data_IF_316237136844
#
_entry.id   IF_316237136844
#
_cell.length_a   1.000
_cell.length_b   1.000
_cell.length_c   1.000
_cell.angle_alpha   90.00
_cell.angle_beta   90.00
_cell.angle_gamma   90.00
#
_symmetry.space_group_name_H-M   'P 1'
#
loop_
_entity.id
_entity.type
_entity.pdbx_description
1 polymer ?
#
# COMPACT_ATOMS: atom_id res chain seq x y z
N UNK A 1 12.25 16.53 5.83
CA UNK A 1 11.33 17.73 5.26
C UNK A 1 9.79 17.70 6.11
N UNK A 2 9.11 18.74 6.05
CA UNK A 2 8.10 18.61 6.43
C UNK A 2 6.84 17.99 5.61
N UNK A 3 6.23 17.04 5.89
CA UNK A 3 4.84 16.66 5.25
C UNK A 3 4.16 17.68 5.55
N UNK A 4 2.93 17.28 3.83
CA UNK A 4 1.83 18.19 4.11
C UNK A 4 0.66 17.98 4.94
N UNK A 5 -0.42 18.12 5.74
CA UNK A 5 -0.61 17.98 6.60
C UNK A 5 -1.60 16.81 6.08
N UNK A 6 -1.87 16.63 5.36
CA UNK A 6 -2.67 15.81 4.54
C UNK A 6 -2.42 14.32 4.84
N UNK A 7 -1.22 14.23 4.75
CA UNK A 7 -0.04 13.31 4.69
C UNK A 7 0.14 12.99 6.32
N UNK A 8 0.37 13.83 6.72
CA UNK A 8 0.05 13.74 8.67
C UNK A 8 -1.33 13.19 9.27
N UNK A 9 -2.28 13.71 8.99
CA UNK A 9 -3.62 13.28 8.92
C UNK A 9 -3.61 11.74 8.74
N UNK A 10 -3.59 11.77 7.24
CA UNK A 10 -3.54 10.06 7.27
C UNK A 10 -2.85 8.89 8.04
N UNK A 11 -1.60 9.46 8.24
CA UNK A 11 -1.00 8.89 8.99
C UNK A 11 -1.34 8.29 10.91
N UNK A 12 -1.65 9.62 10.88
CA UNK A 12 -2.95 9.61 12.39
C UNK A 12 -3.69 8.43 12.64
N UNK A 13 -4.99 8.53 11.54
CA UNK A 13 -5.71 7.70 10.84
C UNK A 13 -5.68 5.98 11.06
N UNK A 14 -4.38 6.07 10.03
CA UNK A 14 -3.92 4.82 9.79
C UNK A 14 -3.14 4.15 11.65
N UNK A 15 -2.61 4.71 12.08
CA UNK A 15 -1.78 4.13 13.19
C UNK A 15 -3.31 3.62 14.10
N UNK A 16 -4.31 4.30 14.17
CA UNK A 16 -5.86 3.80 14.68
C UNK A 16 -6.80 2.96 14.36
N UNK A 17 -6.22 2.51 12.78
CA UNK A 17 -6.70 1.18 12.10
C UNK A 17 -6.08 0.05 12.48
N UNK A 18 -7.29 -1.11 12.63
CA UNK A 18 -6.94 -2.42 12.67
C UNK A 18 -7.22 -3.37 11.70
N UNK A 19 -6.40 -2.19 10.35
CA UNK A 19 -6.13 -3.12 9.05
C UNK A 19 -5.05 -2.43 8.49
N UNK A 20 -4.78 -3.26 7.78
CA UNK A 20 -3.08 -2.59 7.11
C UNK A 20 -3.12 -1.55 6.21
N UNK A 21 -2.26 -0.33 6.66
CA UNK A 21 -2.47 0.38 5.30
C UNK A 21 -1.09 0.95 5.05
N UNK A 22 -0.40 1.51 4.11
CA UNK A 22 0.42 1.88 3.36
C UNK A 22 0.03 3.44 2.68
N UNK A 23 1.25 4.31 3.40
CA UNK A 23 1.07 5.33 2.51
C UNK A 23 2.10 5.74 1.84
N UNK A 24 1.86 6.29 0.76
CA UNK A 24 3.13 6.37 -0.79
C UNK A 24 3.07 8.18 -0.90
N UNK A 25 4.22 8.75 -1.46
CA UNK A 25 4.25 9.67 -2.17
C UNK A 25 3.71 10.14 -3.65
N UNK A 26 4.23 10.81 -3.83
CA UNK A 26 3.52 11.07 -5.82
C UNK A 26 4.94 10.29 -6.35
N UNK A 27 5.83 9.36 -6.13
CA UNK A 27 6.77 8.93 -6.84
C UNK A 27 6.56 6.92 -6.37
N UNK A 28 5.67 6.87 -5.63
CA UNK A 28 5.49 5.83 -4.88
C UNK A 28 6.80 5.34 -3.58
N UNK A 29 7.60 5.82 -2.99
CA UNK A 29 7.69 5.58 -2.43
C UNK A 29 6.81 5.63 -1.20
N UNK A 30 7.50 4.62 -0.33
CA UNK A 30 6.51 3.84 1.35
C UNK A 30 6.76 4.99 2.42
N UNK A 31 5.99 5.83 2.57
CA UNK A 31 6.24 6.99 4.00
C UNK A 31 6.20 6.45 5.25
N UNK A 32 5.00 5.43 4.84
CA UNK A 32 4.56 5.07 6.74
C UNK A 32 3.56 3.49 5.87
N UNK A 33 3.87 2.86 7.13
CA UNK A 33 2.76 2.01 7.46
C UNK A 33 2.73 1.34 8.56
N UNK A 34 1.42 0.95 9.41
CA UNK A 34 0.88 0.86 10.46
C UNK A 34 1.16 -0.53 10.94
N UNK A 35 1.27 -1.13 12.11
CA UNK A 35 1.44 -2.16 13.17
C UNK A 35 0.69 -3.55 12.28
N UNK A 36 -0.79 -3.37 11.78
CA UNK A 36 -1.10 -4.93 10.96
C UNK A 36 -0.35 -4.71 9.87
N UNK A 37 0.70 -3.88 9.12
CA UNK A 37 1.06 -4.42 8.26
C UNK A 37 2.39 -4.51 8.33
N UNK A 38 2.57 -4.42 9.75
CA UNK A 38 4.25 -5.04 9.64
C UNK A 38 4.09 -6.40 9.71
N UNK A 39 2.71 -7.08 10.25
CA UNK A 39 2.70 -8.74 10.47
C UNK A 39 2.74 -9.31 8.78
N UNK A 40 2.46 -8.98 7.90
CA UNK A 40 2.22 -9.27 6.50
C UNK A 40 3.37 -9.16 6.08
N UNK A 41 4.38 -7.79 6.19
CA UNK A 41 5.51 -7.15 5.83
C UNK A 41 6.87 -8.23 6.25
N UNK A 42 6.42 -8.56 7.74
CA UNK A 42 7.28 -9.24 8.00
C UNK A 42 8.82 -8.17 8.85
N UNK A 43 8.62 -7.28 8.58
CA UNK A 43 9.33 -6.07 8.83
C UNK A 43 8.61 -5.28 10.21
N UNK A 44 9.04 -4.61 11.39
CA UNK A 44 8.75 -3.22 11.80
C UNK A 44 8.86 -2.22 10.82
N UNK A 45 7.92 -1.08 11.20
CA UNK A 45 8.28 0.18 10.55
C UNK A 45 9.73 1.04 11.03
N UNK A 46 9.46 0.72 12.46
CA UNK A 46 10.65 1.46 13.10
C UNK A 46 11.53 0.56 12.85
N UNK A 47 11.87 -0.32 12.29
CA UNK A 47 13.22 -1.05 11.65
C UNK A 47 13.70 -0.41 10.68
N UNK A 48 12.77 0.01 9.61
CA UNK A 48 12.85 0.10 8.46
C UNK A 48 12.90 1.64 7.94
N UNK A 49 11.72 2.48 8.39
CA UNK A 49 11.45 3.43 8.12
C UNK A 49 10.97 3.64 6.66
N UNK A 50 11.10 5.12 6.11
CA UNK A 50 10.55 5.17 4.81
C UNK A 50 11.43 4.41 3.72
N UNK A 51 10.39 3.89 2.70
CA UNK A 51 11.40 2.96 1.79
C UNK A 51 11.19 3.14 0.38
N UNK A 52 12.46 3.00 -0.39
CA UNK A 52 11.71 3.54 -1.72
C UNK A 52 11.19 2.86 -2.41
N UNK A 53 10.50 2.84 -3.72
CA UNK A 53 10.01 2.54 -4.90
C UNK A 53 10.77 1.03 -5.18
N UNK A 54 11.90 0.92 -5.25
CA UNK A 54 12.83 0.49 -5.75
C UNK A 54 12.72 -1.30 -4.65
N UNK A 55 13.00 -0.45 -3.42
CA UNK A 55 12.94 -1.81 -2.16
C UNK A 55 11.78 -2.12 -1.68
N UNK A 56 10.94 -1.28 -1.84
CA UNK A 56 9.30 -1.60 -1.22
C UNK A 56 8.58 -2.26 -2.56
N UNK A 57 8.91 -2.24 -3.83
CA UNK A 57 8.42 -3.29 -4.60
C UNK A 57 8.90 -4.40 -4.91
N UNK A 58 10.15 -4.68 -4.26
CA UNK A 58 10.45 -5.93 -4.21
C UNK A 58 10.09 -7.11 -3.15
N UNK A 59 8.94 -6.72 -2.28
CA UNK A 59 8.61 -7.01 -1.43
C UNK A 59 8.18 -8.32 -1.59
N UNK A 60 6.90 -7.94 -2.00
CA UNK A 60 5.78 -9.08 -2.39
C UNK A 60 6.07 -9.52 -3.87
N UNK A 61 5.93 -11.37 -4.20
CA UNK A 61 5.26 -11.10 -5.75
C UNK A 61 3.73 -11.41 -5.74
N UNK A 62 3.26 -10.99 -6.74
CA UNK A 62 1.99 -10.77 -6.98
C UNK A 62 1.33 -11.31 -7.96
N UNK A 63 -0.09 -12.46 -8.03
CA UNK A 63 -0.40 -13.50 -8.89
C UNK A 63 -1.59 -12.90 -8.44
N UNK A 64 -2.05 -13.38 -10.09
CA UNK A 64 -3.65 -13.58 -10.66
C UNK A 64 -4.20 -14.76 -10.03
N UNK A 65 -5.82 -14.56 -10.34
CA UNK A 65 -6.29 -16.16 -9.50
C UNK A 65 -6.15 -16.93 -10.46
N UNK A 66 -5.57 -16.99 -11.31
CA UNK A 66 -4.94 -18.02 -12.32
C UNK A 66 -3.85 -18.85 -12.19
N UNK A 67 -2.93 -18.15 -10.84
CA UNK A 67 -1.41 -18.29 -10.46
C UNK A 67 -0.35 -17.35 -11.09
N UNK A 68 -0.92 -16.87 -12.43
CA UNK A 68 0.27 -15.84 -13.25
C UNK A 68 0.88 -14.90 -12.44
N UNK A 69 1.88 -14.43 -12.63
CA UNK A 69 2.65 -12.97 -11.85
C UNK A 69 1.76 -11.73 -12.56
N UNK A 70 1.26 -10.58 -12.01
CA UNK A 70 0.20 -9.79 -11.34
C UNK A 70 1.60 -8.94 -12.01
N UNK A 71 1.34 -7.88 -13.41
CA UNK A 71 2.19 -7.11 -13.94
C UNK A 71 2.31 -6.03 -12.65
N UNK A 72 2.87 -5.15 -12.62
CA UNK A 72 3.27 -4.03 -11.19
C UNK A 72 2.06 -2.98 -12.09
N UNK A 73 2.07 -2.40 -13.09
CA UNK A 73 0.88 -1.83 -13.82
C UNK A 73 -0.39 -2.33 -13.58
N UNK A 74 -1.07 -3.12 -13.40
CA UNK A 74 -2.31 -3.84 -12.73
C UNK A 74 -2.20 -3.60 -11.14
N UNK A 75 -1.66 -3.48 -10.39
CA UNK A 75 -1.64 -3.00 -8.71
C UNK A 75 -2.47 -1.83 -8.41
N UNK A 76 -3.68 -1.84 -7.27
CA UNK A 76 -4.46 -0.81 -7.35
C UNK A 76 -3.14 0.12 -7.20
N UNK A 77 -2.55 0.38 -6.16
CA UNK A 77 -1.69 1.39 -6.04
C UNK A 77 -0.95 2.00 -6.57
N UNK A 78 -0.22 1.71 -7.98
CA UNK A 78 0.23 1.77 -9.40
C UNK A 78 -0.92 2.71 -10.30
N UNK A 79 -2.02 1.71 -10.14
CA UNK A 79 -2.82 3.23 -10.69
C UNK A 79 -3.21 3.96 -10.17
N UNK A 80 -3.74 3.88 -9.03
CA UNK A 80 -4.22 5.70 -8.33
C UNK A 80 -2.99 6.41 -8.78
N UNK A 81 -1.66 6.29 -8.04
CA UNK A 81 -0.40 7.40 -8.44
C UNK A 81 -0.43 7.31 -9.97
N UNK A 82 -0.55 6.60 -10.96
CA UNK A 82 -0.57 6.90 -12.54
C UNK A 82 -1.72 8.08 -12.69
N UNK A 83 -3.13 7.58 -12.10
CA UNK A 83 -4.13 7.99 -12.99
C UNK A 83 -4.79 8.94 -11.74
N UNK A 84 -4.18 8.81 -10.60
CA UNK A 84 -4.80 10.33 -9.50
C UNK A 84 -6.38 9.86 -9.57
N UNK A 85 -7.02 8.88 -9.44
CA UNK A 85 -8.59 8.01 -8.94
C UNK A 85 -8.20 6.85 -8.40
N UNK A 86 -9.05 6.46 -7.24
CA UNK A 86 -9.67 5.04 -6.46
C UNK A 86 -9.13 4.08 -7.64
N UNK A 87 -8.36 3.04 -6.86
CA UNK A 87 -9.10 1.67 -7.61
C UNK A 87 -9.04 -0.15 -6.42
N UNK A 88 -9.48 -0.84 -6.78
CA UNK A 88 -9.66 -2.04 -6.24
C UNK A 88 -9.36 -3.00 -7.00
N UNK A 89 -8.88 -4.15 -6.23
CA UNK A 89 -7.98 -5.54 -6.90
C UNK A 89 -8.24 -6.79 -5.33
N UNK A 90 -9.09 -7.52 -6.21
CA UNK A 90 -8.32 -8.96 -5.34
C UNK A 90 -7.36 -10.10 -6.11
N UNK A 91 -6.51 -9.99 -5.21
CA UNK A 91 -5.38 -10.89 -5.98
C UNK A 91 -4.22 -11.64 -5.12
N UNK A 92 -3.60 -12.67 -5.21
CA UNK A 92 -2.64 -13.31 -4.24
C UNK A 92 -1.41 -12.35 -4.45
N UNK A 93 -0.93 -12.33 -2.54
CA UNK A 93 0.43 -12.18 -2.52
C UNK A 93 0.98 -12.72 -1.91
N UNK A 94 2.51 -13.15 -1.75
CA UNK A 94 3.73 -13.73 -1.31
C UNK A 94 4.44 -13.17 -0.86
N UNK A 95 4.16 -12.75 0.27
CA UNK A 95 5.54 -12.35 1.17
C UNK A 95 6.75 -12.99 1.06
N UNK A 96 7.96 -12.46 1.66
CA UNK A 96 9.20 -12.36 1.98
C UNK A 96 9.13 -14.41 2.27
N UNK A 97 8.14 -14.66 3.47
CA UNK A 97 8.59 -15.83 4.24
C UNK A 97 7.61 -17.05 3.53
N UNK A 98 7.59 -16.67 2.14
CA UNK A 98 7.28 -17.64 1.11
C UNK A 98 5.35 -17.86 1.61
N UNK A 99 4.38 -17.58 2.25
CA UNK A 99 3.82 -17.72 2.30
C UNK A 99 2.33 -16.88 1.44
N UNK A 100 1.74 -17.28 0.79
CA UNK A 100 0.52 -16.77 -0.40
C UNK A 100 -0.56 -16.87 0.66
N UNK A 101 -1.34 -15.81 0.28
CA UNK A 101 -2.33 -14.75 0.92
C UNK A 101 -3.37 -13.95 -0.37
N UNK A 102 -4.30 -14.73 -0.09
CA UNK A 102 -5.45 -13.41 -0.92
C UNK A 102 -5.58 -12.33 -0.52
N UNK A 103 -5.85 -11.01 -0.63
CA UNK A 103 -5.99 -10.44 -0.38
C UNK A 103 -6.83 -9.27 -1.51
N UNK A 104 -7.68 -8.73 -1.11
CA UNK A 104 -8.38 -7.29 -1.10
C UNK A 104 -7.81 -5.81 -0.97
N UNK A 105 -7.31 -5.48 -2.00
CA UNK A 105 -6.30 -3.97 -1.90
C UNK A 105 -7.57 -3.07 -2.39
N UNK A 106 -7.57 -1.56 -1.48
CA UNK A 106 -8.49 -0.63 -2.09
C UNK A 106 -7.52 0.70 -2.10
N UNK A 107 -7.22 1.31 -2.90
CA UNK A 107 -6.27 2.54 -2.65
C UNK A 107 -6.89 3.75 -3.76
N UNK A 108 -6.44 4.69 -2.76
CA UNK A 108 -7.15 6.20 -3.16
C UNK A 108 -6.09 6.98 -3.24
N UNK A 109 -6.31 8.27 -4.28
CA UNK A 109 -5.44 9.27 -3.79
C UNK A 109 -5.64 10.33 -2.78
N UNK A 110 -4.58 10.65 -2.29
CA UNK A 110 -4.36 12.47 -1.14
C UNK A 110 -4.24 13.13 -2.17
N UNK A 111 -5.08 14.68 -2.03
CA UNK A 111 -5.18 15.58 -2.95
C UNK A 111 -5.43 16.30 -1.65
N UNK A 112 -4.35 17.51 -1.74
CA UNK A 112 -4.23 18.17 -0.59
C UNK A 112 -5.05 19.48 -0.71
N UNK A 113 -5.50 20.45 0.05
CA UNK A 113 -6.57 21.47 -0.06
C UNK A 113 -6.62 22.30 -1.51
N UNK A 114 -5.38 22.33 -1.89
CA UNK A 114 -4.85 23.78 -3.19
C UNK A 114 -4.92 22.86 -4.36
N UNK A 115 -6.17 21.68 -4.38
CA UNK A 115 -5.91 20.55 -5.87
C UNK A 115 -4.52 19.98 -5.83
N UNK A 116 -3.44 19.63 -4.92
CA UNK A 116 -1.84 19.34 -5.23
C UNK A 116 -1.77 17.93 -4.87
N UNK A 117 -2.08 17.01 -6.22
CA UNK A 117 -1.54 15.11 -5.83
C UNK A 117 -0.28 15.22 -4.69
N UNK A 118 -0.19 14.74 -3.57
CA UNK A 118 0.46 14.25 -2.61
C UNK A 118 0.93 12.95 -2.66
N UNK A 119 0.52 12.29 -2.87
CA UNK A 119 0.06 10.29 -2.97
C UNK A 119 -0.83 10.02 -2.65
N UNK A 120 -0.81 8.70 -2.17
CA UNK A 120 -1.94 7.62 -2.10
C UNK A 120 -1.37 6.67 -0.89
N UNK A 121 -2.68 6.26 -0.38
CA UNK A 121 -3.09 5.71 0.61
C UNK A 121 -3.34 4.39 -0.02
N UNK A 122 -2.63 3.01 0.48
CA UNK A 122 -3.52 1.59 0.50
C UNK A 122 -3.80 1.16 1.41
N UNK A 123 -4.97 0.21 1.40
CA UNK A 123 -5.74 -0.40 1.99
C UNK A 123 -5.44 -2.09 2.14
N UNK A 124 -5.64 -3.02 2.77
CA UNK A 124 -5.77 -4.25 2.20
C UNK A 124 -6.38 -5.24 3.55
N UNK A 125 -7.27 -6.47 3.51
CA UNK A 125 -7.26 -7.03 4.45
C UNK A 125 -7.46 -8.73 3.16
N UNK A 126 -7.87 -9.53 3.99
CA UNK A 126 -8.30 -10.91 3.51
C UNK A 126 -9.82 -10.90 3.24
N UNK A 127 -10.09 -11.18 2.21
CA UNK A 127 -11.73 -11.37 2.17
C UNK A 127 -12.10 -12.47 2.84
N UNK A 128 -13.55 -12.36 3.15
CA UNK A 128 -14.25 -13.11 3.92
C UNK A 128 -14.51 -14.00 2.96
N UNK A 129 -14.03 -15.60 3.24
CA UNK A 129 -14.70 -16.59 2.67
C UNK A 129 -16.15 -16.45 2.93
N UNK A 130 -16.64 -16.51 1.18
CA UNK A 130 -17.99 -16.57 1.35
C UNK A 130 -18.68 -18.04 1.00
#
# INVERSE_FOLDING_TARGET
MAYAIEIILNRQIADCLAIPVFITDTAGNLLFYNEPAEEILGKRYEDTGEMSVEEWGTIFKNKDDMGNPLPAEELPLVKTLRNQTPYHKTFWIESLQGKAERISVTSYPVIGRSGKFLGAVALFWRPSEE
#
